data_IF_830093140614
#
_entry.id   IF_830093140614
#
_cell.length_a   1.000
_cell.length_b   1.000
_cell.length_c   1.000
_cell.angle_alpha   90.00
_cell.angle_beta   90.00
_cell.angle_gamma   90.00
#
_symmetry.space_group_name_H-M   'P 1'
#
loop_
_entity.id
_entity.type
_entity.pdbx_description
1 polymer ?
#
# COMPACT_ATOMS: atom_id res chain seq x y z
N UNK A 1 -16.22 -4.24 15.73
CA UNK A 1 -15.22 -4.01 16.69
C UNK A 1 -14.55 -5.27 16.72
N UNK A 2 -13.07 -5.34 16.68
CA UNK A 2 -12.20 -6.55 16.69
C UNK A 2 -11.23 -6.15 17.56
N UNK A 3 -10.55 -7.23 18.00
CA UNK A 3 -9.39 -6.64 19.19
C UNK A 3 -8.63 -8.13 19.22
N UNK A 4 -7.13 -7.81 19.61
CA UNK A 4 -6.06 -8.56 19.53
C UNK A 4 -5.44 -8.12 20.79
N UNK A 5 -4.80 -9.32 21.30
CA UNK A 5 -3.82 -9.02 22.34
C UNK A 5 -2.56 -9.64 22.70
N UNK A 6 -1.71 -9.29 22.15
CA UNK A 6 -0.11 -10.05 22.18
C UNK A 6 1.07 -9.50 23.17
N UNK A 7 1.69 -10.55 22.95
CA UNK A 7 3.31 -10.17 24.31
C UNK A 7 3.98 -9.01 23.23
N UNK A 8 4.16 -7.92 24.17
CA UNK A 8 4.54 -6.76 23.25
C UNK A 8 5.74 -6.78 22.45
N UNK A 9 6.85 -7.72 23.28
CA UNK A 9 8.08 -7.90 22.68
C UNK A 9 7.99 -8.87 21.29
N UNK A 10 7.14 -9.86 21.22
CA UNK A 10 6.76 -10.38 20.34
C UNK A 10 6.30 -9.53 18.73
N UNK A 11 5.50 -8.54 19.73
CA UNK A 11 5.00 -7.90 18.47
C UNK A 11 5.97 -7.02 17.53
N UNK A 12 7.00 -6.57 19.26
CA UNK A 12 7.79 -5.49 18.64
C UNK A 12 9.23 -5.96 17.77
N UNK A 13 9.03 -7.41 17.90
CA UNK A 13 10.13 -8.31 17.21
C UNK A 13 9.77 -8.42 15.79
N UNK A 14 8.64 -8.27 15.79
CA UNK A 14 8.12 -8.89 14.18
C UNK A 14 7.73 -7.61 13.18
N UNK A 15 7.88 -6.71 13.88
CA UNK A 15 7.88 -5.16 13.53
C UNK A 15 8.83 -4.43 13.42
N UNK A 16 10.16 -5.33 14.10
CA UNK A 16 11.06 -4.57 13.72
C UNK A 16 12.11 -5.61 12.22
N UNK A 17 11.39 -6.99 11.93
CA UNK A 17 11.69 -7.48 10.91
C UNK A 17 11.11 -6.89 9.90
N UNK A 18 9.82 -6.26 10.00
CA UNK A 18 9.27 -5.53 8.79
C UNK A 18 10.37 -4.13 8.69
N UNK A 19 10.66 -3.83 9.49
CA UNK A 19 10.97 -2.22 9.48
C UNK A 19 12.67 -2.36 8.85
N UNK A 20 13.21 -4.02 9.15
CA UNK A 20 14.56 -3.92 7.92
C UNK A 20 14.16 -4.12 6.45
N UNK A 21 12.44 -4.01 6.15
CA UNK A 21 12.37 -4.28 4.77
C UNK A 21 12.33 -2.75 4.75
N UNK A 22 11.06 -1.92 5.48
CA UNK A 22 11.19 -1.06 5.12
C UNK A 22 11.94 -0.10 5.46
N UNK A 23 13.14 0.31 5.22
CA UNK A 23 14.53 1.04 5.00
C UNK A 23 14.73 2.40 4.25
N UNK A 24 14.76 3.29 4.67
CA UNK A 24 15.20 4.87 4.15
C UNK A 24 14.57 5.76 4.89
N UNK A 25 14.76 6.64 4.37
CA UNK A 25 14.18 8.07 4.26
C UNK A 25 13.75 8.75 3.49
N UNK A 26 13.32 7.89 2.41
CA UNK A 26 12.87 8.47 0.75
C UNK A 26 11.45 8.52 1.16
N UNK A 27 10.83 9.55 0.58
CA UNK A 27 8.85 10.07 0.91
C UNK A 27 8.34 8.26 0.63
N UNK A 28 8.82 7.60 -0.40
CA UNK A 28 7.82 5.87 -0.23
C UNK A 28 7.97 5.00 0.53
N UNK A 29 9.62 5.25 1.65
CA UNK A 29 9.45 4.70 3.43
C UNK A 29 8.48 5.16 4.16
N UNK A 30 8.71 6.44 3.67
CA UNK A 30 8.03 7.49 5.25
C UNK A 30 6.22 6.89 4.66
N UNK A 31 5.93 6.99 3.72
CA UNK A 31 4.18 6.51 3.27
C UNK A 31 4.10 5.65 3.47
N UNK A 32 4.99 4.27 3.39
CA UNK A 32 4.52 3.05 3.81
C UNK A 32 3.53 2.81 4.54
N UNK A 33 2.36 1.91 3.57
CA UNK A 33 1.86 1.12 4.73
C UNK A 33 1.27 -0.07 4.77
N UNK A 34 1.03 -0.40 6.21
CA UNK A 34 1.24 -1.45 7.21
C UNK A 34 -0.16 -2.01 6.75
N UNK A 35 -0.23 -3.04 6.40
CA UNK A 35 -1.96 -4.25 6.07
C UNK A 35 -1.69 -4.89 7.43
N UNK A 36 -2.68 -4.79 7.91
CA UNK A 36 -3.11 -5.44 9.55
C UNK A 36 -4.22 -6.27 8.83
N UNK A 37 -4.14 -8.13 9.15
CA UNK A 37 -4.91 -8.77 9.24
C UNK A 37 -5.33 -9.64 10.35
N UNK A 38 -6.90 -9.24 10.64
CA UNK A 38 -6.87 -10.35 11.96
C UNK A 38 -7.84 -11.16 11.93
N UNK A 39 -7.36 -12.40 12.02
CA UNK A 39 -8.34 -13.70 11.83
C UNK A 39 -7.71 -14.63 13.46
N UNK A 40 -9.06 -15.45 13.47
CA UNK A 40 -9.25 -16.44 14.71
C UNK A 40 -7.76 -17.06 15.18
N UNK A 41 -7.20 -16.29 16.27
CA UNK A 41 -6.02 -16.78 17.17
C UNK A 41 -4.79 -16.33 16.22
N UNK A 42 -5.16 -15.18 15.14
CA UNK A 42 -3.43 -15.15 14.57
C UNK A 42 -3.76 -13.85 13.84
N UNK A 43 -2.53 -12.80 13.99
CA UNK A 43 -2.38 -11.30 13.55
C UNK A 43 -1.50 -11.56 12.50
N UNK A 44 -2.20 -11.18 10.72
CA UNK A 44 -0.50 -10.55 9.93
C UNK A 44 -0.35 -9.30 9.71
N UNK A 45 0.78 -9.10 9.59
CA UNK A 45 1.87 -7.81 8.95
C UNK A 45 2.28 -7.88 8.12
N UNK A 46 1.66 -6.79 6.60
CA UNK A 46 2.08 -6.92 5.37
C UNK A 46 2.45 -5.99 5.15
N UNK A 47 3.46 -5.48 4.78
CA UNK A 47 4.33 -4.57 3.73
C UNK A 47 4.56 -4.76 2.58
N UNK A 48 4.89 -3.82 1.28
CA UNK A 48 5.69 -4.17 0.32
C UNK A 48 6.80 -5.09 0.56
N UNK A 49 7.12 -6.35 -0.31
CA UNK A 49 7.91 -7.08 0.11
C UNK A 49 8.21 -7.95 0.99
N UNK A 50 7.27 -8.14 2.04
CA UNK A 50 7.41 -8.72 2.88
C UNK A 50 5.94 -8.88 4.21
N UNK A 51 5.68 -10.26 4.66
CA UNK A 51 4.81 -10.42 5.54
C UNK A 51 4.86 -11.54 6.65
N UNK A 52 4.71 -10.52 7.66
CA UNK A 52 4.61 -11.56 8.75
C UNK A 52 3.81 -12.20 9.66
N UNK A 53 3.96 -12.94 10.17
CA UNK A 53 2.66 -13.13 11.44
C UNK A 53 2.54 -13.92 12.79
N UNK A 54 1.82 -13.63 13.52
CA UNK A 54 1.89 -13.67 14.87
C UNK A 54 1.01 -14.28 15.52
N UNK A 55 0.80 -15.37 16.66
CA UNK A 55 -0.27 -16.09 17.28
C UNK A 55 -0.38 -15.42 18.36
N UNK A 56 -1.64 -14.97 18.55
CA UNK A 56 -2.19 -14.27 19.53
C UNK A 56 -3.95 -14.68 19.89
N UNK A 57 -3.99 -14.15 21.40
CA UNK A 57 -5.57 -14.19 21.28
C UNK A 57 -5.99 -12.48 20.51
N UNK A 58 -7.26 -13.18 19.96
CA UNK A 58 -8.27 -12.62 18.85
C UNK A 58 -9.71 -12.67 19.17
N UNK A 59 -10.10 -11.23 18.95
CA UNK A 59 -11.97 -11.36 18.58
C UNK A 59 -12.49 -10.78 17.46
N UNK A 60 -12.86 -11.51 16.94
CA UNK A 60 -13.55 -10.95 15.28
C UNK A 60 -12.26 -10.98 14.19
N UNK A 61 -12.55 -10.78 13.46
CA UNK A 61 -12.01 -10.44 12.17
C UNK A 61 -11.94 -9.11 11.20
N UNK A 62 -10.85 -8.73 10.86
CA UNK A 62 -10.75 -7.72 10.09
C UNK A 62 -9.43 -7.37 9.35
N UNK A 63 -9.77 -6.44 8.44
CA UNK A 63 -8.28 -5.80 7.90
C UNK A 63 -8.24 -4.02 8.25
N UNK A 64 -7.30 -3.90 8.42
CA UNK A 64 -6.99 -2.55 8.49
C UNK A 64 -5.85 -2.31 8.11
N UNK A 65 -5.59 -0.52 7.64
CA UNK A 65 -4.85 0.03 6.90
C UNK A 65 -3.84 1.11 8.00
N UNK A 66 -2.42 1.13 8.15
CA UNK A 66 -1.75 2.44 9.07
C UNK A 66 -0.90 2.63 8.38
N UNK A 67 -0.07 3.38 8.26
CA UNK A 67 1.46 3.90 8.04
C UNK A 67 2.26 3.21 8.98
N UNK A 68 2.82 2.23 8.48
CA UNK A 68 4.04 1.71 8.90
C UNK A 68 5.21 2.21 9.81
N UNK A 69 5.55 3.28 10.23
CA UNK A 69 6.40 3.78 10.51
C UNK A 69 5.89 4.08 12.08
N UNK A 70 4.52 5.17 11.98
CA UNK A 70 3.77 5.44 12.73
C UNK A 70 3.36 3.98 14.07
N UNK A 71 2.95 3.43 13.42
CA UNK A 71 2.21 2.44 14.01
C UNK A 71 3.66 1.56 14.62
N UNK A 72 5.05 1.32 14.05
CA UNK A 72 6.13 1.04 14.73
C UNK A 72 6.41 1.76 15.59
N UNK A 73 6.70 3.07 15.79
CA UNK A 73 6.67 4.08 16.45
C UNK A 73 5.74 4.01 18.16
N UNK A 74 4.62 3.92 17.60
CA UNK A 74 3.79 3.59 19.30
C UNK A 74 4.39 2.33 19.70
N UNK A 75 4.47 1.40 18.73
CA UNK A 75 4.28 -0.04 19.26
C UNK A 75 5.76 -0.31 20.10
N UNK A 76 6.72 0.58 19.61
CA UNK A 76 7.96 0.23 20.39
C UNK A 76 8.17 1.48 21.59
N UNK A 77 7.30 2.25 21.69
CA UNK A 77 7.49 2.98 22.91
C UNK A 77 6.49 2.25 23.89
N UNK A 78 5.45 1.62 23.34
CA UNK A 78 4.55 0.85 24.73
C UNK A 78 5.92 0.33 25.56
N UNK A 79 5.51 0.71 27.05
CA UNK A 79 6.33 0.02 28.24
C UNK A 79 5.44 -1.23 29.00
N UNK A 80 3.87 -1.52 28.39
CA UNK A 80 3.06 -2.74 29.08
C UNK A 80 4.39 -4.29 28.44
N UNK A 81 3.67 -5.18 29.15
CA UNK A 81 4.16 -6.53 28.92
C UNK A 81 3.43 -7.15 28.06
N UNK A 82 2.06 -6.36 27.59
CA UNK A 82 1.18 -6.77 26.85
C UNK A 82 0.50 -6.01 26.10
N UNK A 83 0.22 -5.97 24.63
CA UNK A 83 -0.14 -5.07 23.71
C UNK A 83 -1.81 -5.38 23.59
N UNK A 84 -2.65 -4.44 24.05
CA UNK A 84 -4.20 -4.77 23.72
C UNK A 84 -4.53 -3.55 22.44
N UNK A 85 -4.69 -4.39 21.73
CA UNK A 85 -5.17 -3.58 20.24
C UNK A 85 -6.59 -3.65 19.86
N UNK A 86 -7.33 -2.47 19.69
CA UNK A 86 -8.77 -2.81 19.42
C UNK A 86 -8.84 -1.86 18.20
N UNK A 87 -9.56 -2.45 17.12
CA UNK A 87 -9.86 -1.87 16.03
C UNK A 87 -11.29 -1.86 15.71
N UNK A 88 -11.63 -0.20 15.36
CA UNK A 88 -13.00 -0.04 14.91
C UNK A 88 -13.07 0.23 13.44
N UNK A 89 -14.07 0.94 13.08
CA UNK A 89 -14.30 0.94 11.67
C UNK A 89 -13.15 2.08 10.67
N UNK A 90 -12.51 3.15 11.80
CA UNK A 90 -11.98 4.26 11.80
C UNK A 90 -11.10 4.63 12.60
N UNK A 91 -10.93 3.96 13.93
CA UNK A 91 -9.88 3.98 14.56
C UNK A 91 -8.71 2.90 15.10
N UNK A 92 -7.89 2.74 15.62
CA UNK A 92 -7.26 1.71 15.88
C UNK A 92 -6.63 2.37 17.37
N UNK A 93 -6.97 1.71 18.94
CA UNK A 93 -6.47 2.06 20.10
C UNK A 93 -5.32 0.94 20.53
N UNK A 94 -4.64 1.48 20.59
CA UNK A 94 -3.13 0.91 21.16
C UNK A 94 -3.67 1.25 22.69
N UNK A 95 -3.50 0.00 23.66
CA UNK A 95 -4.04 0.50 25.07
C UNK A 95 -4.72 2.43 25.00
N UNK A 96 -4.09 2.63 25.23
CA UNK A 96 -4.95 4.34 25.82
C UNK A 96 -4.85 5.26 24.97
N UNK A 97 -4.08 4.86 23.71
CA UNK A 97 -3.70 5.63 22.64
C UNK A 97 -4.81 5.30 21.02
N UNK A 98 -5.18 6.47 20.75
CA UNK A 98 -6.33 6.24 19.61
C UNK A 98 -5.93 6.63 18.57
N UNK A 99 -5.70 5.86 17.46
CA UNK A 99 -5.23 6.87 15.61
C UNK A 99 -6.23 6.62 14.68
N UNK A 100 -6.58 7.59 13.30
CA UNK A 100 -7.19 6.96 12.77
C UNK A 100 -6.68 6.36 11.82
N UNK A 101 -7.69 4.69 11.29
CA UNK A 101 -7.07 3.98 10.27
C UNK A 101 -8.34 4.02 9.76
N UNK A 102 -7.88 3.31 8.23
CA UNK A 102 -8.83 2.47 7.36
C UNK A 102 -9.01 0.94 7.52
N UNK A 103 -10.22 0.94 8.56
CA UNK A 103 -10.72 -0.75 8.63
C UNK A 103 -11.57 -1.88 8.06
N UNK A 104 -12.00 -2.56 7.50
CA UNK A 104 -13.13 -3.31 7.16
C UNK A 104 -12.92 -4.20 7.73
N UNK A 105 -14.43 -5.15 8.05
CA UNK A 105 -14.60 -6.29 8.79
C UNK A 105 -15.62 -7.50 7.89
N UNK A 106 -15.30 -8.90 8.22
CA UNK A 106 -15.88 -9.85 7.60
C UNK A 106 -16.20 -10.59 8.16
N UNK A 107 -17.58 -10.75 7.90
CA UNK A 107 -17.90 -11.91 8.64
C UNK A 107 -17.96 -13.57 7.36
N UNK A 108 -17.69 -13.60 6.43
CA UNK A 108 -17.26 -14.83 5.96
C UNK A 108 -17.00 -13.98 4.06
N UNK A 109 -15.95 -14.48 4.06
CA UNK A 109 -15.68 -14.68 2.13
C UNK A 109 -15.51 -12.97 1.34
N UNK A 110 -14.60 -12.35 1.71
CA UNK A 110 -14.18 -11.02 0.89
C UNK A 110 -13.34 -10.42 1.04
N UNK A 111 -11.71 -11.16 2.20
CA UNK A 111 -10.71 -10.54 2.38
C UNK A 111 -10.56 -9.51 1.38
N UNK A 112 -10.34 -7.96 1.63
CA UNK A 112 -9.53 -7.45 0.72
C UNK A 112 -7.82 -7.77 0.23
N UNK A 113 -7.41 -7.93 -1.05
CA UNK A 113 -6.20 -9.19 -1.03
C UNK A 113 -5.25 -8.13 -0.91
N UNK A 114 -4.04 -8.58 -0.53
CA UNK A 114 -2.92 -8.16 -0.16
C UNK A 114 -2.42 -7.39 -1.07
N UNK A 115 -1.92 -6.18 -1.41
CA UNK A 115 -1.48 -6.15 -2.36
C UNK A 115 0.12 -6.42 -2.95
N UNK A 116 0.47 -7.08 -3.51
CA UNK A 116 1.81 -7.88 -3.75
C UNK A 116 2.84 -6.73 -4.51
N UNK A 117 3.64 -5.99 -3.91
CA UNK A 117 4.56 -5.84 -4.75
C UNK A 117 6.08 -5.83 -3.79
N UNK A 118 6.55 -5.68 -4.13
CA UNK A 118 8.26 -5.64 -4.54
C UNK A 118 8.56 -4.64 -2.98
N UNK A 119 9.49 -5.27 -2.47
CA UNK A 119 10.34 -4.49 -1.81
C UNK A 119 11.10 -2.80 -2.49
N UNK A 120 11.69 -2.75 -3.25
CA UNK A 120 11.85 -1.54 -4.04
C UNK A 120 11.25 -1.73 -5.63
N UNK A 121 9.91 -1.25 -5.00
CA UNK A 121 9.04 -1.37 -6.73
C UNK A 121 9.69 0.79 -7.03
N UNK A 122 9.59 -0.02 -8.99
CA UNK A 122 9.59 1.52 -9.33
C UNK A 122 8.16 2.14 -9.96
N UNK A 123 8.26 3.06 -10.83
CA UNK A 123 7.17 3.60 -11.59
C UNK A 123 6.15 2.30 -12.14
N UNK A 124 6.84 1.17 -12.66
CA UNK A 124 6.92 0.63 -13.41
C UNK A 124 5.88 -0.21 -13.20
N UNK A 125 6.32 -0.73 -11.66
CA UNK A 125 5.17 -2.03 -10.84
C UNK A 125 4.12 -1.03 -10.78
N UNK A 126 3.76 -0.07 -9.89
CA UNK A 126 2.92 1.04 -9.79
C UNK A 126 1.77 0.87 -10.75
N UNK A 127 2.21 1.12 -11.80
CA UNK A 127 1.40 1.26 -13.40
C UNK A 127 1.05 -0.56 -13.55
N UNK A 128 1.70 -1.13 -13.82
CA UNK A 128 1.50 -2.73 -14.00
C UNK A 128 0.07 -3.30 -12.26
N UNK A 129 0.05 -2.40 -11.80
CA UNK A 129 -0.84 -2.81 -10.70
C UNK A 129 -2.82 -2.40 -11.80
N UNK A 130 -2.49 -1.64 -12.29
CA UNK A 130 -3.65 -1.27 -13.06
C UNK A 130 -4.43 -2.50 -14.10
N UNK A 131 -3.47 -3.48 -14.13
CA UNK A 131 -3.82 -4.37 -15.33
C UNK A 131 -4.91 -5.43 -14.77
N UNK A 132 -5.77 -5.12 -14.41
CA UNK A 132 -6.96 -5.83 -13.63
C UNK A 132 -6.27 -6.87 -12.84
N UNK A 133 -5.37 -6.94 -11.95
CA UNK A 133 -4.85 -7.54 -10.59
C UNK A 133 -5.21 -7.19 -9.21
N UNK A 134 -5.89 -5.94 -9.36
CA UNK A 134 -6.65 -5.62 -8.09
C UNK A 134 -7.46 -4.47 -8.19
N UNK A 135 -8.67 -4.66 -7.03
CA UNK A 135 -9.84 -3.63 -7.16
C UNK A 135 -9.56 -1.95 -6.82
N UNK A 136 -10.47 -1.15 -7.83
CA UNK A 136 -10.19 0.14 -7.06
C UNK A 136 -10.03 0.37 -5.51
N UNK A 137 -11.14 -0.53 -5.15
CA UNK A 137 -11.40 -0.14 -3.84
C UNK A 137 -9.67 -0.86 -2.73
N UNK A 138 -9.53 -2.53 -3.03
CA UNK A 138 -7.85 -2.41 -2.65
C UNK A 138 -6.79 -1.45 -2.75
N UNK A 139 -6.51 -0.79 -4.22
CA UNK A 139 -5.92 0.31 -4.39
C UNK A 139 -5.92 1.42 -3.20
N UNK A 140 -7.98 2.19 -2.99
CA UNK A 140 -7.72 3.27 -2.07
C UNK A 140 -7.33 2.46 -0.82
N UNK A 141 -7.84 1.65 -0.65
CA UNK A 141 -7.39 1.05 0.95
C UNK A 141 -5.93 1.06 1.43
N UNK A 142 -5.02 0.93 0.19
CA UNK A 142 -3.79 1.03 0.58
C UNK A 142 -2.72 2.03 -0.09
N UNK A 143 -3.83 3.29 -0.34
CA UNK A 143 -3.15 4.71 -0.72
C UNK A 143 -2.20 4.51 -2.09
N UNK A 144 -2.52 3.86 -2.43
CA UNK A 144 -1.81 3.40 -3.83
C UNK A 144 -1.94 4.26 -4.87
N UNK A 145 -3.56 4.37 -5.03
CA UNK A 145 -4.34 5.46 -6.19
C UNK A 145 -3.70 7.06 -6.57
N UNK A 146 -3.42 7.77 -5.40
CA UNK A 146 -2.35 9.04 -5.80
C UNK A 146 -1.15 8.49 -6.23
N UNK A 147 -0.52 7.77 -5.70
CA UNK A 147 1.21 7.19 -6.59
C UNK A 147 0.84 6.59 -7.81
N UNK A 148 -0.05 5.77 -7.93
CA UNK A 148 -0.36 5.45 -9.83
C UNK A 148 -0.64 6.62 -11.00
N UNK A 149 -1.48 7.52 -10.07
CA UNK A 149 -1.56 8.61 -11.29
C UNK A 149 -0.83 9.96 -11.07
N UNK A 150 -0.15 9.84 -10.25
CA UNK A 150 1.72 10.71 -10.21
C UNK A 150 2.67 9.42 -11.03
N UNK A 151 2.58 8.63 -10.82
CA UNK A 151 3.04 7.37 -12.21
C UNK A 151 3.26 7.81 -13.61
N UNK A 152 2.05 8.10 -13.70
CA UNK A 152 1.28 8.14 -14.93
C UNK A 152 1.85 8.83 -15.31
N UNK A 153 1.33 10.36 -14.78
CA UNK A 153 2.04 11.52 -14.95
C UNK A 153 3.30 12.08 -15.28
N UNK A 154 4.35 11.44 -14.42
CA UNK A 154 5.46 11.53 -14.65
C UNK A 154 5.90 10.66 -16.03
N UNK A 155 5.73 9.53 -16.01
CA UNK A 155 6.12 8.78 -17.45
C UNK A 155 5.47 9.61 -18.64
N UNK A 156 4.13 10.53 -18.84
CA UNK A 156 4.10 11.37 -19.67
C UNK A 156 4.82 12.21 -19.86
N UNK A 157 5.04 13.09 -18.69
CA UNK A 157 6.19 14.23 -18.77
C UNK A 157 7.56 13.15 -19.45
N UNK A 158 7.68 12.44 -18.85
CA UNK A 158 9.38 11.80 -19.72
C UNK A 158 9.07 11.41 -21.31
N UNK A 159 8.22 11.04 -21.41
CA UNK A 159 7.72 11.11 -23.21
C UNK A 159 8.23 12.03 -23.75
N UNK A 160 7.29 13.16 -23.03
CA UNK A 160 7.63 14.44 -24.01
C UNK A 160 8.83 15.32 -23.77
N UNK A 161 9.40 14.81 -22.52
CA UNK A 161 11.47 15.40 -22.69
C UNK A 161 11.91 14.48 -23.45
N UNK A 162 11.80 13.43 -23.37
CA UNK A 162 12.35 12.35 -24.10
C UNK A 162 12.01 12.57 -25.80
N UNK A 163 10.95 13.08 -26.03
CA UNK A 163 10.71 13.39 -27.18
C UNK A 163 11.47 14.30 -27.70
N UNK A 164 11.14 15.85 -27.36
CA UNK A 164 12.09 16.99 -27.50
C UNK A 164 13.84 16.37 -27.70
N UNK A 165 14.01 16.14 -26.71
CA UNK A 165 15.33 15.67 -26.94
C UNK A 165 15.81 14.61 -28.33
N UNK A 166 14.98 13.98 -28.77
CA UNK A 166 15.04 12.53 -29.58
C UNK A 166 14.69 13.26 -31.05
N UNK A 167 13.81 14.00 -31.08
CA UNK A 167 13.33 14.62 -32.17
C UNK A 167 13.91 14.84 -33.35
N UNK A 168 15.50 15.70 -33.03
CA UNK A 168 16.76 15.92 -33.67
C UNK A 168 17.59 14.80 -34.47
N UNK A 169 17.39 13.62 -33.75
CA UNK A 169 17.71 12.60 -34.48
C UNK A 169 16.36 11.29 -35.66
N UNK A 170 15.34 12.16 -35.20
CA UNK A 170 13.97 11.47 -36.38
C UNK A 170 13.39 10.98 -35.80
N UNK A 171 13.28 10.28 -33.80
CA UNK A 171 12.37 9.47 -33.59
C UNK A 171 11.36 10.24 -33.17
N UNK A 172 10.02 9.85 -33.51
CA UNK A 172 8.49 10.45 -33.14
C UNK A 172 8.17 9.60 -31.98
N UNK A 173 7.48 10.60 -31.80
CA UNK A 173 6.65 10.38 -30.77
C UNK A 173 6.02 8.90 -30.43
N UNK A 174 5.07 8.62 -31.49
CA UNK A 174 4.71 7.57 -31.44
C UNK A 174 5.65 5.97 -31.40
N UNK A 175 6.74 6.25 -31.85
CA UNK A 175 7.75 5.58 -31.83
C UNK A 175 8.45 5.10 -30.20
N UNK A 176 8.49 6.74 -29.60
CA UNK A 176 8.78 6.52 -27.95
C UNK A 176 7.48 5.48 -27.18
N UNK A 177 6.05 5.89 -27.30
CA UNK A 177 5.38 5.15 -27.01
C UNK A 177 5.24 3.44 -27.66
N UNK A 178 5.28 3.44 -28.64
CA UNK A 178 5.21 1.94 -28.91
C UNK A 178 6.37 1.02 -28.26
N UNK A 179 7.48 1.90 -28.27
CA UNK A 179 8.51 1.29 -27.31
C UNK A 179 8.67 1.16 -25.59
N UNK A 180 7.90 2.44 -24.78
CA UNK A 180 7.26 2.01 -23.62
C UNK A 180 6.67 0.80 -23.67
N UNK A 181 5.35 0.64 -24.72
CA UNK A 181 4.12 -0.15 -24.71
C UNK A 181 4.84 -1.64 -24.85
N UNK A 182 5.93 -2.16 -25.12
CA UNK A 182 6.72 -2.91 -25.10
C UNK A 182 7.08 -3.47 -24.48
N UNK A 183 7.02 -2.56 -23.37
CA UNK A 183 8.26 -3.20 -21.91
C UNK A 183 6.91 -2.79 -20.83
N UNK A 184 6.04 -2.73 -20.82
CA UNK A 184 4.36 -2.54 -20.01
C UNK A 184 3.58 -3.71 -21.05
N UNK A 185 2.80 -3.99 -19.42
CA UNK A 185 2.09 -5.02 -19.94
C UNK A 185 0.62 -5.11 -20.18
N UNK A 186 0.81 -3.22 -20.50
CA UNK A 186 -0.87 -2.31 -21.27
C UNK A 186 0.02 -1.46 -21.81
N UNK A 187 -1.01 -0.53 -22.75
CA UNK A 187 -0.43 0.01 -24.22
C UNK A 187 -0.51 1.55 -23.21
N UNK A 188 0.01 2.38 -23.54
CA UNK A 188 -0.33 3.68 -23.00
C UNK A 188 -0.94 4.53 -23.14
N UNK A 189 -2.03 4.56 -24.16
CA UNK A 189 -2.91 4.70 -24.36
C UNK A 189 -4.04 4.67 -23.24
N UNK A 190 -4.16 2.88 -23.43
CA UNK A 190 -5.07 1.89 -22.25
C UNK A 190 -4.80 2.91 -20.63
N UNK A 191 -3.24 3.22 -20.15
CA UNK A 191 -3.04 3.64 -18.99
C UNK A 191 -3.73 4.92 -18.92
N UNK A 192 -3.71 6.00 -19.93
CA UNK A 192 -4.59 7.45 -20.17
C UNK A 192 -5.65 7.09 -19.62
N UNK A 193 -6.10 6.47 -20.86
CA UNK A 193 -7.48 6.23 -19.94
C UNK A 193 -8.11 5.81 -18.65
N UNK A 194 -7.12 4.95 -18.25
CA UNK A 194 -7.75 4.14 -16.47
C UNK A 194 -7.16 5.60 -15.59
N UNK A 195 -6.06 6.07 -16.01
CA UNK A 195 -5.97 7.63 -14.87
C UNK A 195 -6.31 8.52 -15.69
N UNK A 196 -7.32 8.82 -15.95
CA UNK A 196 -8.32 9.66 -16.25
C UNK A 196 -9.63 9.64 -15.16
N UNK A 197 -9.75 8.16 -15.57
CA UNK A 197 -11.01 7.32 -14.49
C UNK A 197 -10.34 7.73 -12.80
N UNK A 198 -9.50 7.53 -12.55
CA UNK A 198 -8.34 7.69 -11.36
C UNK A 198 -8.43 9.54 -10.81
N UNK A 199 -8.40 10.09 -11.92
CA UNK A 199 -8.70 11.49 -11.50
C UNK A 199 -10.23 11.91 -11.13
N UNK A 200 -11.22 10.95 -11.71
CA UNK A 200 -12.73 11.51 -11.54
C UNK A 200 -12.97 10.89 -10.21
N UNK A 201 -12.24 9.51 -10.05
CA UNK A 201 -12.06 8.92 -8.90
C UNK A 201 -11.75 10.00 -7.30
N UNK A 202 -10.78 10.31 -7.77
CA UNK A 202 -10.27 10.92 -6.56
C UNK A 202 -10.68 12.93 -6.69
N UNK A 203 -11.53 13.58 -7.55
CA UNK A 203 -11.81 14.34 -7.53
C UNK A 203 -13.46 14.10 -6.42
N UNK A 204 -13.97 12.76 -6.27
CA UNK A 204 -15.28 12.72 -6.00
C UNK A 204 -14.86 12.54 -4.49
N UNK A 205 -13.62 12.24 -3.74
CA UNK A 205 -13.42 12.07 -2.67
C UNK A 205 -13.04 13.33 -1.78
N UNK A 206 -12.48 13.97 -2.17
CA UNK A 206 -11.66 15.54 -1.76
C UNK A 206 -13.35 16.57 -1.77
#
# INVERSE_FOLDING_TARGET
MVTFNSNSKQLLQTLIALKKVVRGKSARSLSTICEITVTDGKVTFAVPGAIFSINCLTQGTCKAAILFLHFYHLIKDLKTKEANIVISLDTLSINDITIPIKATFFKNDSILRTIQLPFKYTDLELINLLNDKYTMEELDFNKLISQIHLAISTLNENIKKSHILLNQYGVTHEELRKLISSKLESSVDSLNRKNSVLTHYINQKN
#
